data_IF_643588716162
#
_entry.id   IF_643588716162
#
_cell.length_a   1.000
_cell.length_b   1.000
_cell.length_c   1.000
_cell.angle_alpha   90.00
_cell.angle_beta   90.00
_cell.angle_gamma   90.00
#
_symmetry.space_group_name_H-M   'P 1'
#
loop_
_entity.id
_entity.type
_entity.pdbx_description
1 polymer ?
#
# COMPACT_ATOMS: atom_id res chain seq x y z
N UNK A 1 -29.95 -3.00 46.51
CA UNK A 1 -29.87 -4.98 45.59
C UNK A 1 -30.42 -4.18 44.55
N UNK A 2 -29.96 -4.37 43.35
CA UNK A 2 -30.60 -4.28 41.80
C UNK A 2 -30.51 -2.63 41.47
N UNK A 3 -29.84 -2.43 40.09
CA UNK A 3 -30.30 -2.92 39.21
C UNK A 3 -29.00 -2.08 37.65
N UNK A 4 -28.13 -2.96 37.48
CA UNK A 4 -26.86 -2.63 36.39
C UNK A 4 -27.80 -2.99 35.35
N UNK A 5 -28.13 -1.43 34.62
CA UNK A 5 -28.80 -1.58 33.31
C UNK A 5 -27.69 -1.87 32.31
N UNK A 6 -27.50 -3.52 31.72
CA UNK A 6 -26.77 -3.95 30.94
C UNK A 6 -27.10 -3.09 29.76
N UNK A 7 -25.78 -2.27 29.28
CA UNK A 7 -26.20 -1.38 27.66
C UNK A 7 -25.57 -3.06 26.90
N UNK A 8 -26.11 -3.44 26.06
CA UNK A 8 -26.30 -4.25 25.37
C UNK A 8 -24.95 -4.02 24.27
N UNK A 9 -23.63 -4.56 23.91
CA UNK A 9 -22.82 -4.39 22.97
C UNK A 9 -23.49 -4.49 21.79
N UNK A 10 -24.17 -3.61 20.78
CA UNK A 10 -24.26 -3.85 19.54
C UNK A 10 -22.92 -4.20 18.17
N UNK A 11 -22.32 -5.76 18.65
CA UNK A 11 -21.56 -5.67 17.55
C UNK A 11 -21.97 -6.55 16.26
N UNK A 12 -22.91 -5.54 16.09
CA UNK A 12 -23.72 -5.65 14.57
C UNK A 12 -22.68 -5.35 13.33
N UNK A 13 -21.74 -6.05 13.02
CA UNK A 13 -21.30 -6.15 11.28
C UNK A 13 -20.59 -5.07 10.92
N UNK A 14 -18.80 -5.13 11.08
CA UNK A 14 -18.01 -4.76 10.12
C UNK A 14 -17.61 -5.82 9.39
N UNK A 15 -18.30 -5.42 8.08
CA UNK A 15 -17.87 -6.45 7.13
C UNK A 15 -16.63 -6.34 7.12
N UNK A 16 -15.93 -7.50 6.99
CA UNK A 16 -14.71 -7.70 6.61
C UNK A 16 -14.26 -6.63 5.91
N UNK A 17 -13.01 -6.02 6.36
CA UNK A 17 -12.14 -5.27 5.09
C UNK A 17 -11.22 -5.90 4.21
N UNK A 18 -12.28 -6.72 3.17
CA UNK A 18 -11.72 -7.39 2.15
C UNK A 18 -10.72 -6.16 1.45
N UNK A 19 -9.47 -6.60 1.41
CA UNK A 19 -8.54 -5.94 0.92
C UNK A 19 -8.69 -5.97 -0.94
N UNK A 20 -9.54 -4.67 -1.39
CA UNK A 20 -10.40 -5.39 -2.63
C UNK A 20 -8.77 -5.38 -3.64
N UNK A 21 -8.59 -6.31 -4.14
CA UNK A 21 -7.37 -6.68 -5.10
C UNK A 21 -7.59 -5.45 -6.33
N UNK A 22 -6.27 -5.29 -6.57
CA UNK A 22 -5.95 -4.46 -7.57
C UNK A 22 -6.45 -5.01 -9.14
N UNK A 23 -6.79 -4.10 -9.93
CA UNK A 23 -7.58 -4.70 -11.41
C UNK A 23 -6.14 -4.78 -11.82
N UNK A 24 -6.49 -5.33 -13.18
CA UNK A 24 -5.19 -5.61 -13.97
C UNK A 24 -4.52 -4.14 -14.52
N UNK A 25 -5.56 -3.08 -15.24
CA UNK A 25 -4.94 -1.81 -15.38
C UNK A 25 -4.35 -0.93 -14.61
N UNK A 26 -4.78 -0.49 -12.82
CA UNK A 26 -4.35 -0.50 -11.70
C UNK A 26 -2.75 -0.85 -12.02
N UNK A 27 -2.84 -2.01 -11.65
CA UNK A 27 -1.08 -2.99 -11.88
C UNK A 27 -0.62 -2.28 -13.17
N UNK A 28 -1.01 -2.43 -14.21
CA UNK A 28 -0.02 -1.94 -15.34
C UNK A 28 0.08 -0.23 -15.54
N UNK A 29 -0.71 0.65 -14.34
CA UNK A 29 -0.70 1.90 -14.07
C UNK A 29 0.56 2.26 -13.34
N UNK A 30 0.35 1.72 -12.20
CA UNK A 30 1.66 1.59 -11.51
C UNK A 30 2.87 0.93 -12.33
N UNK A 31 3.00 -0.21 -12.87
CA UNK A 31 4.32 0.03 -13.50
C UNK A 31 4.84 0.97 -14.36
N UNK A 32 4.11 1.73 -15.24
CA UNK A 32 3.94 2.69 -15.98
C UNK A 32 4.72 4.05 -15.27
N UNK A 33 4.07 4.42 -13.74
CA UNK A 33 4.85 5.61 -13.00
C UNK A 33 6.03 4.87 -12.61
N UNK A 34 6.32 3.61 -12.07
CA UNK A 34 7.54 2.87 -11.16
C UNK A 34 9.12 3.35 -12.64
N UNK A 35 8.12 3.13 -13.97
CA UNK A 35 9.59 3.55 -15.01
C UNK A 35 9.78 5.05 -15.31
N UNK A 36 8.56 5.83 -15.56
CA UNK A 36 8.60 7.20 -15.27
C UNK A 36 9.61 8.06 -13.77
N UNK A 37 9.50 7.09 -12.78
CA UNK A 37 10.59 7.49 -11.61
C UNK A 37 11.77 6.81 -12.38
N UNK A 38 12.09 6.39 -12.68
CA UNK A 38 13.55 5.36 -13.21
C UNK A 38 13.87 6.17 -14.55
N UNK A 39 13.29 7.02 -14.93
CA UNK A 39 13.67 7.56 -16.28
C UNK A 39 13.94 8.83 -16.13
N UNK A 40 13.41 9.59 -15.04
CA UNK A 40 13.60 11.13 -14.60
C UNK A 40 14.58 11.90 -14.32
N UNK A 41 15.82 11.27 -14.67
CA UNK A 41 16.81 11.93 -14.15
C UNK A 41 16.73 12.42 -12.82
N UNK A 42 15.96 12.62 -11.81
CA UNK A 42 15.70 12.83 -10.62
C UNK A 42 16.49 12.15 -9.46
N UNK A 43 17.50 12.81 -8.07
CA UNK A 43 18.06 12.28 -7.32
C UNK A 43 17.21 12.09 -6.20
N UNK A 44 16.71 10.73 -5.54
CA UNK A 44 15.74 10.89 -4.36
C UNK A 44 16.29 10.17 -3.22
N UNK A 45 16.06 11.09 -2.03
CA UNK A 45 16.17 11.20 -1.02
C UNK A 45 16.09 9.79 -0.31
N UNK A 46 16.40 8.88 0.43
CA UNK A 46 16.12 8.01 1.27
C UNK A 46 16.87 8.26 2.48
N UNK A 47 15.98 7.95 3.44
CA UNK A 47 17.02 7.94 4.83
C UNK A 47 17.72 9.49 4.90
N UNK A 48 17.39 10.47 4.14
CA UNK A 48 18.38 11.57 3.89
C UNK A 48 19.91 11.38 3.05
N UNK A 49 19.55 10.13 2.35
CA UNK A 49 21.17 9.73 1.37
C UNK A 49 20.70 9.92 0.05
N UNK A 50 21.31 10.68 -0.79
CA UNK A 50 20.51 10.56 -2.08
C UNK A 50 20.94 9.31 -3.06
N UNK A 51 20.05 9.16 -3.59
CA UNK A 51 20.08 8.16 -4.94
C UNK A 51 19.84 8.24 -5.99
N UNK A 52 19.95 7.22 -7.23
CA UNK A 52 19.64 7.52 -8.37
C UNK A 52 18.14 7.17 -8.96
N UNK A 53 17.85 8.13 -9.75
CA UNK A 53 16.24 7.16 -9.86
C UNK A 53 16.56 6.03 -10.48
N UNK A 54 17.21 5.29 -10.85
CA UNK A 54 17.20 4.00 -11.22
C UNK A 54 17.10 3.02 -10.00
N UNK A 55 17.86 3.46 -9.13
CA UNK A 55 18.14 2.99 -7.49
C UNK A 55 16.57 3.11 -6.59
N UNK A 56 16.16 4.68 -6.99
CA UNK A 56 14.37 4.71 -6.72
C UNK A 56 13.54 3.55 -7.16
N UNK A 57 13.46 3.37 -8.76
CA UNK A 57 12.58 2.74 -9.20
C UNK A 57 12.89 1.41 -8.28
N UNK A 58 13.60 0.65 -8.57
CA UNK A 58 14.11 -1.00 -8.19
C UNK A 58 13.54 -0.84 -6.41
N UNK A 59 13.91 0.20 -5.66
CA UNK A 59 13.82 0.05 -4.37
C UNK A 59 11.57 -0.31 -4.42
N UNK A 60 11.44 0.71 -5.11
CA UNK A 60 9.79 1.35 -5.45
C UNK A 60 9.11 -0.42 -5.46
N UNK A 61 9.62 -0.80 -6.77
CA UNK A 61 9.28 -1.89 -7.31
C UNK A 61 9.43 -2.96 -6.27
N UNK A 62 10.39 -3.37 -5.58
CA UNK A 62 10.41 -4.45 -4.19
C UNK A 62 9.77 -3.78 -3.38
N UNK A 63 9.15 -2.34 -3.38
CA UNK A 63 8.20 -2.58 -1.93
C UNK A 63 6.83 -2.65 -2.47
N UNK A 64 6.65 -2.93 -3.95
CA UNK A 64 5.55 -2.96 -4.56
C UNK A 64 4.91 -4.58 -4.57
N UNK A 65 5.92 -5.43 -5.00
CA UNK A 65 5.67 -7.19 -4.42
C UNK A 65 6.12 -7.18 -3.46
N UNK A 66 6.74 -6.80 -2.68
CA UNK A 66 6.09 -7.03 -1.22
C UNK A 66 5.03 -6.91 -1.07
N UNK A 67 4.32 -5.88 -1.68
CA UNK A 67 2.44 -5.75 -1.03
C UNK A 67 1.62 -6.37 -1.41
N UNK A 68 2.33 -6.49 -2.98
CA UNK A 68 1.03 -7.70 -3.90
C UNK A 68 0.97 -9.17 -3.46
N UNK A 69 2.86 -9.54 -2.97
CA UNK A 69 2.74 -10.82 -2.18
C UNK A 69 1.59 -10.91 -0.73
N UNK A 70 1.24 -9.80 -0.52
CA UNK A 70 0.49 -9.96 0.59
C UNK A 70 -0.89 -10.24 0.74
N UNK A 71 -1.49 -9.40 -0.64
CA UNK A 71 -3.00 -8.65 -0.48
C UNK A 71 -3.01 -7.69 0.43
N UNK A 72 -1.92 -6.75 0.03
CA UNK A 72 -2.09 -5.48 1.11
C UNK A 72 -2.22 -4.20 0.17
N UNK A 73 -2.56 -4.51 -1.55
CA UNK A 73 -2.51 -3.52 -2.64
C UNK A 73 -4.29 -3.40 -2.74
#
# INVERSE_FOLDING_TARGET
MASARLVALVLGGLPGLCAAQLSPVAKQEIQGLLHAVGSSGCEFIRGGTPHAAAKAQSHLFLKYEYLEARDQL
#
